data_IF_887655952196
#
_entry.id   IF_887655952196
#
_cell.length_a   1.000
_cell.length_b   1.000
_cell.length_c   1.000
_cell.angle_alpha   90.00
_cell.angle_beta   90.00
_cell.angle_gamma   90.00
#
_symmetry.space_group_name_H-M   'P 1'
#
loop_
_entity.id
_entity.type
_entity.pdbx_description
1 polymer ?
#
# COMPACT_ATOMS: atom_id res chain seq x y z
N UNK A 1 -16.46 -31.94 -41.54
CA UNK A 1 -15.76 -31.85 -40.24
C UNK A 1 -16.89 -31.30 -39.38
N UNK A 2 -17.40 -31.89 -38.39
CA UNK A 2 -18.24 -31.43 -37.60
C UNK A 2 -17.09 -30.04 -36.73
N UNK A 3 -18.08 -29.02 -36.74
CA UNK A 3 -17.92 -27.87 -36.84
C UNK A 3 -17.37 -27.44 -34.71
N UNK A 4 -16.60 -27.68 -34.09
CA UNK A 4 -16.30 -26.95 -32.81
C UNK A 4 -16.54 -26.03 -32.35
N UNK A 5 -17.47 -26.10 -31.66
CA UNK A 5 -17.83 -24.61 -31.10
C UNK A 5 -17.18 -24.36 -29.78
N UNK A 6 -16.16 -23.27 -29.36
CA UNK A 6 -15.75 -23.29 -28.45
C UNK A 6 -16.49 -22.27 -27.33
N UNK A 7 -17.07 -22.43 -26.55
CA UNK A 7 -18.16 -22.27 -25.89
C UNK A 7 -17.26 -21.17 -24.65
N UNK A 8 -17.02 -20.45 -24.58
CA UNK A 8 -16.35 -19.12 -23.31
C UNK A 8 -17.68 -19.30 -21.97
N UNK A 9 -17.81 -19.81 -20.90
CA UNK A 9 -18.61 -19.45 -20.13
C UNK A 9 -18.35 -18.39 -19.23
N UNK A 10 -17.37 -18.17 -18.72
CA UNK A 10 -16.77 -16.78 -17.61
C UNK A 10 -15.98 -16.14 -18.36
N UNK A 11 -15.53 -14.80 -17.60
CA UNK A 11 -14.19 -14.11 -17.40
C UNK A 11 -13.25 -14.09 -16.59
N UNK A 12 -13.54 -14.79 -15.50
CA UNK A 12 -12.99 -14.68 -14.47
C UNK A 12 -11.53 -14.69 -14.34
N UNK A 13 -10.61 -15.23 -14.99
CA UNK A 13 -9.54 -15.02 -15.20
C UNK A 13 -8.97 -13.68 -15.71
N UNK A 14 -9.86 -12.74 -16.04
CA UNK A 14 -9.60 -11.65 -16.98
C UNK A 14 -8.40 -11.66 -17.99
N UNK A 15 -8.03 -10.42 -18.21
CA UNK A 15 -6.61 -10.36 -19.27
C UNK A 15 -5.60 -11.76 -19.02
N UNK A 16 -5.62 -12.27 -20.26
CA UNK A 16 -4.29 -13.21 -20.20
C UNK A 16 -3.26 -12.58 -20.88
N UNK A 17 -2.23 -12.69 -20.59
CA UNK A 17 -0.51 -12.33 -21.50
C UNK A 17 -0.87 -12.95 -22.75
N UNK A 18 -0.57 -11.94 -23.56
CA UNK A 18 -0.25 -13.09 -25.12
C UNK A 18 0.59 -13.80 -25.93
N UNK A 19 1.81 -14.07 -24.28
CA UNK A 19 2.49 -15.06 -24.49
C UNK A 19 1.91 -16.44 -24.11
N UNK A 20 0.63 -16.59 -23.81
CA UNK A 20 -0.31 -17.60 -22.71
C UNK A 20 -1.25 -17.83 -24.46
N UNK A 21 -1.39 -17.14 -25.37
CA UNK A 21 -2.22 -17.41 -26.22
C UNK A 21 -2.38 -18.94 -27.00
N UNK A 22 -1.81 -19.69 -27.00
CA UNK A 22 -1.12 -21.13 -27.21
C UNK A 22 -1.35 -22.09 -26.32
N UNK A 23 -1.41 -21.94 -24.79
CA UNK A 23 -1.64 -22.59 -23.66
C UNK A 23 -2.80 -22.89 -23.43
N UNK A 24 -3.24 -23.91 -24.71
CA UNK A 24 -4.76 -24.01 -24.56
C UNK A 24 -4.99 -25.35 -23.14
N UNK A 25 -4.13 -26.04 -22.67
CA UNK A 25 -3.63 -26.95 -21.52
C UNK A 25 -3.86 -25.96 -20.49
N UNK A 26 -4.01 -25.09 -20.06
CA UNK A 26 -4.43 -24.21 -18.77
C UNK A 26 -6.17 -24.15 -18.44
N UNK A 27 -6.20 -24.30 -17.92
CA UNK A 27 -7.95 -23.91 -16.99
C UNK A 27 -8.29 -22.75 -17.24
N UNK A 28 -7.15 -21.34 -16.94
CA UNK A 28 -7.85 -20.18 -16.76
C UNK A 28 -7.93 -19.51 -18.37
N UNK A 29 -7.42 -20.79 -19.69
CA UNK A 29 -7.05 -19.94 -20.92
C UNK A 29 -9.10 -20.01 -21.74
N UNK A 30 -9.35 -20.53 -21.01
CA UNK A 30 -10.54 -20.41 -21.63
C UNK A 30 -11.99 -19.53 -20.65
N UNK A 31 -11.47 -19.02 -19.43
CA UNK A 31 -12.09 -18.19 -18.50
C UNK A 31 -11.51 -16.68 -19.09
N UNK A 32 -10.76 -16.98 -19.53
CA UNK A 32 -9.54 -15.53 -20.13
C UNK A 32 -10.40 -14.37 -21.43
N UNK A 33 -9.54 -13.33 -21.16
CA UNK A 33 -9.63 -12.87 -22.86
C UNK A 33 -8.45 -11.57 -22.98
N UNK A 34 -8.47 -11.90 -24.26
CA UNK A 34 -7.10 -11.56 -24.93
C UNK A 34 -6.90 -9.65 -24.46
N UNK A 35 -8.17 -9.12 -24.34
CA UNK A 35 -8.69 -7.69 -23.81
C UNK A 35 -9.81 -7.12 -22.77
N UNK A 36 -9.30 -6.78 -22.03
CA UNK A 36 -10.70 -6.39 -21.09
C UNK A 36 -10.15 -4.94 -20.52
N UNK A 37 -10.71 -4.13 -21.20
CA UNK A 37 -10.42 -2.77 -20.95
C UNK A 37 -11.61 -1.50 -20.42
N UNK A 38 -11.37 -1.24 -19.63
CA UNK A 38 -12.73 -0.61 -18.90
C UNK A 38 -14.08 -1.45 -18.31
N UNK A 39 -13.39 -2.46 -17.79
CA UNK A 39 -14.62 -3.27 -17.70
C UNK A 39 -14.02 -3.80 -16.24
N UNK A 40 -15.39 -4.61 -14.92
CA UNK A 40 -14.85 -5.45 -14.36
C UNK A 40 -15.25 -6.80 -14.56
N UNK A 41 -14.29 -7.64 -14.32
CA UNK A 41 -15.10 -9.03 -13.78
C UNK A 41 -15.71 -9.30 -12.56
N UNK A 42 -16.87 -10.06 -13.35
CA UNK A 42 -17.82 -10.49 -11.53
C UNK A 42 -17.79 -11.74 -11.58
N UNK A 43 -17.48 -12.22 -9.91
CA UNK A 43 -17.48 -13.44 -9.30
C UNK A 43 -18.33 -14.46 -10.20
N UNK A 44 -19.88 -13.87 -10.70
CA UNK A 44 -20.37 -14.97 -11.53
C UNK A 44 -20.05 -15.21 -12.94
N UNK A 45 -19.06 -15.05 -13.28
CA UNK A 45 -18.40 -15.02 -14.82
C UNK A 45 -18.82 -14.01 -15.45
N UNK A 46 -19.69 -13.35 -15.33
CA UNK A 46 -19.84 -12.38 -16.46
C UNK A 46 -18.50 -11.07 -16.58
N UNK A 47 -19.10 -10.19 -17.72
CA UNK A 47 -18.26 -8.89 -17.40
C UNK A 47 -19.35 -7.64 -17.33
N UNK A 48 -18.84 -6.48 -16.80
CA UNK A 48 -19.51 -5.63 -16.31
C UNK A 48 -18.72 -4.15 -17.48
N UNK A 49 -19.07 -3.05 -17.70
CA UNK A 49 -18.68 -1.95 -17.51
C UNK A 49 -17.88 -0.94 -16.55
N UNK A 50 -16.82 -1.12 -16.19
CA UNK A 50 -16.85 0.28 -14.68
C UNK A 50 -17.47 1.47 -14.66
N UNK A 51 -17.36 1.72 -13.75
CA UNK A 51 -18.34 3.04 -13.73
C UNK A 51 -17.55 4.08 -13.81
N UNK A 52 -18.15 5.55 -13.90
CA UNK A 52 -17.13 6.39 -14.31
C UNK A 52 -16.46 6.80 -13.03
N UNK A 53 -15.20 8.02 -13.44
CA UNK A 53 -15.15 8.85 -12.72
C UNK A 53 -15.74 10.33 -12.37
N UNK A 54 -16.38 10.37 -11.81
CA UNK A 54 -16.55 11.57 -11.12
C UNK A 54 -15.96 12.66 -10.39
N UNK A 55 -15.88 14.07 -11.06
CA UNK A 55 -15.03 15.41 -10.49
C UNK A 55 -15.90 15.46 -9.32
N UNK A 56 -14.47 15.45 -8.42
CA UNK A 56 -14.80 16.21 -7.18
C UNK A 56 -14.56 17.41 -6.82
N UNK A 57 -12.72 17.48 -6.83
CA UNK A 57 -12.64 18.86 -7.08
C UNK A 57 -10.93 18.74 -8.02
N UNK A 58 -10.66 20.36 -8.22
CA UNK A 58 -9.33 20.66 -8.79
C UNK A 58 -8.43 20.79 -7.80
N UNK A 59 -7.09 19.94 -8.11
CA UNK A 59 -6.02 19.70 -7.72
C UNK A 59 -5.21 20.50 -8.23
N UNK A 60 -4.44 21.73 -7.96
CA UNK A 60 -3.50 22.26 -8.88
C UNK A 60 -2.19 22.08 -8.99
N UNK A 61 -1.76 20.31 -8.06
CA UNK A 61 -0.42 20.23 -8.25
C UNK A 61 -0.34 18.68 -8.33
N UNK A 62 0.82 18.60 -8.49
CA UNK A 62 0.74 16.89 -8.19
C UNK A 62 0.53 16.21 -6.88
N UNK A 63 -0.23 15.12 -6.45
CA UNK A 63 -0.73 14.52 -5.41
C UNK A 63 -0.82 13.04 -4.72
N UNK A 64 -0.61 12.91 -3.84
CA UNK A 64 -1.04 11.46 -3.18
C UNK A 64 -2.17 11.05 -2.66
N UNK A 65 -2.62 10.77 -2.86
CA UNK A 65 -3.83 10.11 -1.84
C UNK A 65 -3.63 9.16 -0.80
N UNK A 66 -4.05 9.44 0.30
CA UNK A 66 -4.19 8.38 1.88
C UNK A 66 -5.60 8.97 2.60
N UNK A 67 -6.23 7.43 3.16
CA UNK A 67 -6.92 7.28 3.63
C UNK A 67 -6.81 7.21 5.15
N UNK A 68 -8.15 8.23 5.58
CA UNK A 68 -7.85 8.29 7.34
C UNK A 68 -9.68 8.14 7.72
N UNK A 69 -9.53 6.50 8.92
CA UNK A 69 -10.59 6.26 9.39
C UNK A 69 -10.76 6.10 10.37
N UNK A 70 -11.37 7.59 11.01
CA UNK A 70 -11.44 7.07 12.96
C UNK A 70 -12.41 6.23 13.22
N UNK A 71 -13.41 6.29 12.59
CA UNK A 71 -14.29 5.47 12.86
C UNK A 71 -15.40 4.85 11.41
N UNK A 72 -16.04 4.37 11.66
CA UNK A 72 -17.09 3.83 9.99
C UNK A 72 -17.31 5.14 9.56
N UNK A 73 -18.41 5.93 10.32
CA UNK A 73 -19.25 7.09 9.81
C UNK A 73 -18.07 8.36 9.29
N UNK A 74 -16.66 8.15 10.11
CA UNK A 74 -15.85 9.86 10.27
C UNK A 74 -14.59 9.08 9.96
N UNK A 75 -14.86 8.92 8.05
CA UNK A 75 -13.61 8.91 7.29
C UNK A 75 -13.35 9.86 6.35
N UNK A 76 -12.15 10.07 6.01
CA UNK A 76 -11.47 11.24 5.10
C UNK A 76 -10.49 11.04 4.43
N UNK A 77 -10.05 11.59 3.15
CA UNK A 77 -9.48 11.37 2.10
C UNK A 77 -8.17 12.50 2.28
N UNK A 78 -7.05 12.09 2.59
CA UNK A 78 -6.39 12.81 2.62
C UNK A 78 -5.49 13.16 1.53
N UNK A 79 -5.42 14.47 0.79
CA UNK A 79 -4.73 14.54 -0.46
C UNK A 79 -3.19 15.59 -0.10
N UNK A 80 -2.13 14.90 -0.13
CA UNK A 80 -1.25 15.38 0.31
C UNK A 80 -0.29 15.84 -1.44
N UNK A 81 -0.21 17.09 -1.25
CA UNK A 81 0.90 18.20 -2.18
C UNK A 81 2.09 18.72 -1.56
N UNK A 82 2.13 19.46 -2.76
CA UNK A 82 3.73 20.08 -1.86
C UNK A 82 3.48 21.10 -0.83
N UNK A 83 4.26 20.79 0.38
CA UNK A 83 4.16 21.23 1.77
C UNK A 83 2.79 21.46 2.14
N UNK A 84 1.88 20.52 1.82
CA UNK A 84 0.19 20.74 2.25
C UNK A 84 -0.34 19.32 2.24
N UNK A 85 -1.67 19.10 2.95
CA UNK A 85 -2.50 18.27 2.85
C UNK A 85 -3.83 18.70 3.06
N UNK A 86 -4.42 18.54 1.89
CA UNK A 86 -5.99 18.87 1.82
C UNK A 86 -6.75 17.77 2.62
N UNK A 87 -8.02 18.08 3.38
CA UNK A 87 -8.28 17.25 4.05
C UNK A 87 -10.19 17.20 3.37
N UNK A 88 -10.28 16.12 2.97
CA UNK A 88 -11.91 16.02 2.51
C UNK A 88 -12.49 14.67 3.43
N UNK A 89 -14.32 15.56 3.61
CA UNK A 89 -15.03 14.32 4.25
C UNK A 89 -16.16 14.07 2.99
N UNK A 90 -16.67 13.18 2.60
CA UNK A 90 -17.81 12.57 1.23
C UNK A 90 -17.66 13.76 0.41
N UNK A 91 -16.55 13.81 -0.13
CA UNK A 91 -15.68 14.74 -1.65
C UNK A 91 -16.02 15.91 -1.03
N UNK A 92 -15.83 16.20 0.04
CA UNK A 92 -16.14 18.05 0.34
C UNK A 92 -14.68 18.53 1.36
N UNK A 93 -14.47 19.13 0.84
CA UNK A 93 -13.17 19.89 1.50
C UNK A 93 -13.55 20.47 3.15
N UNK A 94 -12.48 20.15 3.56
CA UNK A 94 -12.71 20.31 5.02
C UNK A 94 -11.49 21.18 6.09
N UNK A 95 -10.54 20.94 5.62
CA UNK A 95 -9.39 21.57 5.85
C UNK A 95 -8.04 21.94 5.26
N UNK A 96 -7.36 22.38 5.42
CA UNK A 96 -5.97 22.39 4.91
C UNK A 96 -4.68 22.85 5.98
N UNK A 97 -3.79 21.69 5.91
CA UNK A 97 -2.42 21.82 6.85
C UNK A 97 -1.24 21.24 6.38
N UNK A 98 -0.87 22.85 6.75
CA UNK A 98 1.15 22.74 6.35
C UNK A 98 1.73 21.73 6.54
N UNK A 99 2.21 21.32 5.73
CA UNK A 99 3.12 19.67 5.82
C UNK A 99 5.03 20.22 5.54
N UNK A 100 6.05 19.60 6.04
CA UNK A 100 6.93 19.78 5.38
C UNK A 100 7.53 19.01 4.29
N UNK A 101 7.18 17.90 3.81
CA UNK A 101 6.91 17.25 2.31
C UNK A 101 6.79 17.93 0.94
N UNK A 102 7.77 17.93 0.22
CA UNK A 102 7.80 18.53 -0.79
C UNK A 102 7.10 17.39 -2.49
N UNK A 103 6.72 18.04 -3.25
CA UNK A 103 6.30 17.03 -4.45
C UNK A 103 7.06 15.76 -4.59
N UNK A 104 8.34 15.91 -4.37
CA UNK A 104 9.78 14.26 -4.42
C UNK A 104 9.39 13.94 -3.40
N UNK A 105 8.84 13.94 -2.35
CA UNK A 105 8.79 13.21 -1.56
C UNK A 105 7.57 12.50 -1.03
N UNK A 106 6.52 12.68 -1.58
CA UNK A 106 4.92 12.52 -2.07
C UNK A 106 4.81 10.79 -1.48
N UNK A 107 5.65 10.25 -2.59
CA UNK A 107 5.74 8.77 -2.67
C UNK A 107 6.31 7.83 -2.34
N UNK A 108 7.61 8.87 -1.59
CA UNK A 108 8.46 7.89 -0.23
C UNK A 108 7.67 8.34 1.21
N UNK A 109 6.68 8.91 1.08
CA UNK A 109 5.87 8.82 2.58
C UNK A 109 4.94 7.93 3.12
N UNK A 110 5.21 7.38 4.31
CA UNK A 110 4.83 6.55 4.53
C UNK A 110 3.91 6.80 6.02
N UNK A 111 2.89 5.98 6.52
CA UNK A 111 2.04 6.24 7.36
C UNK A 111 1.79 4.86 7.91
N UNK A 112 1.34 4.95 8.91
CA UNK A 112 0.38 4.11 10.47
C UNK A 112 -0.38 5.18 10.71
N UNK A 113 -1.73 4.29 11.63
CA UNK A 113 -2.97 5.16 12.23
C UNK A 113 -3.22 4.14 13.62
N UNK A 114 -3.75 4.97 14.35
CA UNK A 114 -4.55 4.81 15.12
C UNK A 114 -5.31 5.89 16.12
N UNK A 115 -6.39 5.31 16.44
CA UNK A 115 -8.12 6.22 15.93
C UNK A 115 -7.91 7.53 15.76
N UNK A 116 -7.58 8.73 16.29
CA UNK A 116 -7.82 9.76 15.59
C UNK A 116 -6.02 10.40 15.30
N UNK A 117 -5.40 9.65 15.27
CA UNK A 117 -3.94 9.84 15.26
C UNK A 117 -3.28 9.10 14.22
N UNK A 118 -2.69 10.20 13.19
CA UNK A 118 -2.40 9.39 11.63
C UNK A 118 -0.19 9.43 11.70
N UNK A 119 0.20 8.64 12.10
CA UNK A 119 1.82 8.89 11.97
C UNK A 119 2.16 8.83 10.58
N UNK A 120 2.91 10.10 10.55
CA UNK A 120 3.45 10.15 9.44
C UNK A 120 5.31 10.12 9.58
N UNK A 121 6.06 8.93 8.31
CA UNK A 121 7.33 9.18 8.84
C UNK A 121 8.11 9.12 7.28
N UNK A 122 9.11 9.49 7.08
CA UNK A 122 9.95 9.85 5.94
C UNK A 122 11.30 9.95 5.99
N UNK A 123 12.16 9.68 5.47
CA UNK A 123 13.70 9.56 5.82
C UNK A 123 14.08 10.61 6.25
N UNK A 124 13.83 11.85 5.40
CA UNK A 124 14.61 12.98 5.46
C UNK A 124 13.50 13.85 6.63
N UNK A 125 12.70 13.40 7.27
CA UNK A 125 11.73 13.88 8.52
C UNK A 125 11.68 13.44 9.36
N UNK A 126 11.85 14.09 10.44
CA UNK A 126 11.37 14.01 12.03
C UNK A 126 9.89 13.29 11.95
N UNK A 127 9.81 11.84 12.54
CA UNK A 127 8.46 11.37 12.59
C UNK A 127 7.73 12.55 12.92
N UNK A 128 6.27 12.58 12.34
CA UNK A 128 5.25 13.61 13.03
C UNK A 128 3.56 13.07 13.15
N UNK A 129 2.70 13.72 13.66
CA UNK A 129 1.82 12.77 14.09
C UNK A 129 0.79 14.26 13.74
N UNK A 130 -0.25 13.83 12.46
CA UNK A 130 -1.79 13.96 12.20
C UNK A 130 -2.64 13.71 12.85
N UNK A 131 -3.40 14.75 13.48
CA UNK A 131 -4.45 14.57 14.75
C UNK A 131 -5.60 15.14 14.63
N UNK A 132 -6.54 14.47 14.19
CA UNK A 132 -8.37 14.93 14.34
C UNK A 132 -8.30 15.58 15.47
N UNK A 133 -9.08 16.90 15.48
CA UNK A 133 -9.43 17.49 16.76
C UNK A 133 -10.99 16.80 16.97
N UNK A 134 -11.87 18.17 17.48
CA UNK A 134 -13.49 17.89 17.63
C UNK A 134 -13.96 18.36 16.35
N UNK A 135 -13.78 18.41 15.48
CA UNK A 135 -14.82 18.92 14.33
C UNK A 135 -13.88 18.15 13.28
N UNK A 136 -14.55 17.98 12.12
CA UNK A 136 -14.09 17.38 10.92
C UNK A 136 -13.19 18.58 10.13
N UNK A 137 -12.92 19.92 10.87
CA UNK A 137 -12.01 21.10 9.95
C UNK A 137 -10.96 21.09 10.99
N UNK A 138 -11.04 20.07 12.11
CA UNK A 138 -10.24 20.44 13.13
C UNK A 138 -9.02 19.74 12.90
N UNK A 139 -7.60 19.89 13.10
CA UNK A 139 -6.70 18.83 12.17
C UNK A 139 -5.67 20.41 12.78
N UNK A 140 -4.30 18.94 13.47
CA UNK A 140 -3.25 19.53 13.75
C UNK A 140 -1.92 18.49 13.43
N UNK A 141 -1.10 18.70 12.38
CA UNK A 141 0.21 18.45 12.56
C UNK A 141 1.30 18.97 13.50
N UNK A 142 1.68 18.17 14.23
CA UNK A 142 3.53 18.11 15.03
C UNK A 142 4.13 17.04 14.86
N UNK A 143 5.19 17.58 15.43
CA UNK A 143 6.66 16.81 15.32
C UNK A 143 6.14 15.79 16.66
N UNK A 144 6.47 14.83 16.31
CA UNK A 144 6.72 13.25 17.63
C UNK A 144 8.28 13.89 18.25
N UNK A 145 7.78 13.85 20.10
CA UNK A 145 8.86 14.18 20.50
C UNK A 145 9.05 12.51 21.32
N UNK A 146 10.07 11.92 20.90
CA UNK A 146 10.35 10.59 20.81
C UNK A 146 11.61 10.78 22.08
N UNK A 147 11.21 9.87 23.21
CA UNK A 147 12.01 10.25 24.56
C UNK A 147 13.05 8.81 24.09
N UNK A 148 14.14 8.60 24.80
CA UNK A 148 15.45 7.23 25.13
C UNK A 148 15.56 7.01 23.67
N UNK A 149 15.73 8.12 22.52
CA UNK A 149 16.18 7.55 21.39
C UNK A 149 17.40 6.48 20.85
N UNK A 150 16.76 5.79 20.59
CA UNK A 150 18.38 4.65 20.58
C UNK A 150 19.65 5.22 19.86
N UNK A 151 20.70 4.80 21.22
CA UNK A 151 21.83 4.88 20.37
C UNK A 151 22.57 3.87 19.50
N UNK A 152 24.01 4.87 18.78
CA UNK A 152 24.74 3.94 17.95
C UNK A 152 26.18 4.34 17.58
N UNK A 153 26.75 3.89 17.43
CA UNK A 153 28.16 4.02 17.40
C UNK A 153 28.67 4.34 16.01
N UNK A 154 28.75 5.64 15.19
CA UNK A 154 28.75 5.86 14.32
C UNK A 154 30.61 5.67 13.84
N UNK A 155 31.20 5.76 14.66
CA UNK A 155 32.52 5.83 14.56
C UNK A 155 32.99 7.08 15.39
N UNK A 156 32.75 7.99 15.62
CA UNK A 156 32.93 8.78 16.77
C UNK A 156 32.30 8.93 18.18
N UNK A 157 31.96 7.93 19.01
CA UNK A 157 30.99 7.36 19.56
C UNK A 157 29.23 7.11 19.82
N UNK A 158 28.67 7.34 20.85
CA UNK A 158 27.63 6.85 20.77
C UNK A 158 26.51 8.19 20.50
N UNK A 159 25.88 7.76 19.56
CA UNK A 159 25.07 9.32 19.41
C UNK A 159 23.58 8.69 19.10
N UNK A 160 22.02 9.65 18.51
CA UNK A 160 21.01 9.22 18.94
C UNK A 160 20.93 9.02 16.80
N UNK A 161 20.64 7.43 17.05
CA UNK A 161 20.10 6.87 15.91
C UNK A 161 19.32 7.43 14.61
N UNK A 162 18.77 8.64 15.06
CA UNK A 162 17.48 9.57 13.83
C UNK A 162 17.72 10.65 14.38
N UNK A 163 18.38 11.29 13.32
CA UNK A 163 18.96 12.86 13.12
C UNK A 163 18.71 13.38 11.91
N UNK A 164 18.99 14.94 11.36
CA UNK A 164 18.93 14.82 9.77
C UNK A 164 20.36 14.46 9.48
N UNK A 165 20.96 14.06 9.88
CA UNK A 165 22.39 13.50 9.35
C UNK A 165 22.51 12.01 9.26
N UNK A 166 21.62 11.14 9.96
CA UNK A 166 21.59 10.17 10.20
C UNK A 166 20.04 9.64 9.86
N UNK A 167 19.14 10.48 9.13
CA UNK A 167 17.84 9.83 8.43
C UNK A 167 17.05 9.53 9.28
N UNK A 168 15.85 9.46 9.22
CA UNK A 168 14.64 9.29 9.93
C UNK A 168 14.10 7.65 9.43
N UNK A 169 13.05 7.18 10.25
CA UNK A 169 12.60 5.86 9.65
C UNK A 169 11.58 6.27 9.23
N UNK A 170 12.10 5.15 7.56
CA UNK A 170 11.43 5.15 6.49
C UNK A 170 9.69 4.42 6.58
N UNK A 171 9.48 3.25 7.46
CA UNK A 171 8.23 3.16 7.48
C UNK A 171 7.67 2.70 8.86
N UNK A 172 6.50 2.64 9.22
CA UNK A 172 6.00 2.58 10.39
C UNK A 172 4.72 1.70 10.59
N UNK A 173 4.61 0.88 11.45
CA UNK A 173 3.23 0.34 12.02
C UNK A 173 3.16 -0.04 13.83
N UNK A 174 2.17 -0.26 13.65
CA UNK A 174 1.29 -0.68 14.92
C UNK A 174 1.25 -2.30 14.94
N UNK A 175 2.07 -3.05 16.04
CA UNK A 175 1.68 -4.11 15.91
C UNK A 175 1.99 -4.38 17.95
N UNK A 176 1.63 -5.45 18.35
CA UNK A 176 1.86 -5.90 19.44
C UNK A 176 1.83 -4.97 20.85
N UNK A 177 0.76 -3.77 20.96
CA UNK A 177 0.81 -2.48 21.39
C UNK A 177 2.36 -1.62 21.55
N UNK A 178 3.01 -1.75 20.69
CA UNK A 178 4.39 -0.98 20.07
C UNK A 178 4.37 -0.60 19.19
N UNK A 179 4.42 0.80 19.13
CA UNK A 179 5.20 1.28 17.64
C UNK A 179 6.64 1.06 17.04
N UNK A 180 6.29 0.44 15.71
CA UNK A 180 7.68 -0.01 14.99
C UNK A 180 8.12 0.62 14.11
N UNK A 181 9.28 0.83 14.31
CA UNK A 181 9.91 1.86 13.10
C UNK A 181 10.71 1.13 12.11
N UNK A 182 10.76 1.43 10.54
CA UNK A 182 11.55 0.28 10.08
C UNK A 182 12.53 1.30 9.21
N UNK A 183 13.98 0.82 8.86
CA UNK A 183 15.03 1.56 8.16
C UNK A 183 15.64 2.47 8.72
N UNK A 184 16.36 3.37 8.44
CA UNK A 184 16.64 4.84 8.46
C UNK A 184 17.64 5.08 7.36
N UNK A 185 18.56 6.43 6.87
CA UNK A 185 19.42 6.62 6.03
C UNK A 185 20.46 5.93 6.41
N UNK A 186 21.10 5.54 7.71
CA UNK A 186 22.16 5.08 8.29
C UNK A 186 22.50 3.72 8.68
N UNK A 187 20.89 3.76 9.14
CA UNK A 187 20.78 1.94 9.40
C UNK A 187 19.36 1.11 8.40
N UNK A 188 19.46 1.19 6.95
CA UNK A 188 18.80 0.57 6.56
C UNK A 188 18.05 -0.95 6.59
N UNK A 189 18.64 -1.04 7.48
CA UNK A 189 18.77 -2.84 8.00
C UNK A 189 17.86 -3.01 9.42
N UNK A 190 17.44 -2.10 10.01
CA UNK A 190 17.25 -1.76 11.33
C UNK A 190 15.99 -1.73 11.28
N UNK A 191 15.00 -2.13 12.40
CA UNK A 191 13.66 -2.14 12.87
C UNK A 191 14.19 -2.19 14.21
N UNK A 192 12.61 -0.89 14.43
CA UNK A 192 13.22 -0.20 16.47
C UNK A 192 11.22 -0.61 17.11
N UNK A 193 11.26 -1.00 18.29
CA UNK A 193 10.47 -0.92 18.51
C UNK A 193 10.37 -0.42 19.70
N UNK A 194 8.77 0.25 20.15
CA UNK A 194 9.13 1.10 21.05
C UNK A 194 8.67 0.45 22.70
N UNK A 195 8.81 1.42 23.71
CA UNK A 195 8.17 -0.03 24.63
C UNK A 195 6.87 -0.38 24.88
N UNK A 196 6.08 -0.74 25.33
CA UNK A 196 4.66 -1.91 25.78
C UNK A 196 4.07 -0.56 25.84
N UNK A 197 2.68 0.09 25.25
CA UNK A 197 1.89 0.74 25.29
C UNK A 197 2.62 2.28 25.80
N UNK A 198 3.62 2.93 25.07
CA UNK A 198 4.19 3.98 25.25
C UNK A 198 4.84 4.21 23.86
N UNK A 199 3.91 4.47 23.14
CA UNK A 199 4.53 4.22 21.74
C UNK A 199 5.90 5.28 21.52
N UNK A 200 6.07 6.34 22.02
CA UNK A 200 6.69 7.30 21.91
C UNK A 200 8.70 7.42 22.43
N UNK A 201 8.11 6.41 23.28
CA UNK A 201 9.40 5.74 24.33
C UNK A 201 10.37 4.64 23.46
N UNK A 202 11.63 4.62 23.75
CA UNK A 202 12.49 3.39 22.48
C UNK A 202 13.70 3.34 23.82
N UNK A 203 13.06 3.56 25.06
CA UNK A 203 14.10 2.57 25.91
C UNK A 203 14.10 1.30 25.60
N UNK A 204 15.06 0.94 25.79
CA UNK A 204 15.68 -0.53 25.10
C UNK A 204 16.24 -0.70 26.29
N UNK A 205 17.04 -0.31 27.75
CA UNK A 205 16.97 -0.42 29.29
C UNK A 205 17.93 -1.79 29.01
N UNK A 206 17.49 -2.11 30.18
CA UNK A 206 17.77 -3.14 31.16
C UNK A 206 17.14 -4.69 30.43
N UNK A 207 16.87 -4.66 29.03
CA UNK A 207 15.92 -6.12 28.20
C UNK A 207 14.84 -6.49 29.10
N UNK A 208 14.38 -5.53 29.45
CA UNK A 208 12.65 -6.31 30.60
C UNK A 208 11.91 -6.62 28.97
N UNK A 209 10.62 -7.32 29.39
CA UNK A 209 9.94 -7.60 28.62
C UNK A 209 9.35 -6.42 27.64
N UNK A 210 8.76 -5.82 28.30
CA UNK A 210 8.07 -4.13 27.87
C UNK A 210 9.21 -2.66 27.57
N UNK A 211 10.15 -3.29 27.78
CA UNK A 211 11.28 -2.28 26.94
C UNK A 211 11.14 -2.19 25.55
N UNK A 212 11.72 -0.87 24.97
CA UNK A 212 12.10 -1.12 23.80
C UNK A 212 13.33 -2.40 23.18
N UNK A 213 13.05 -2.23 21.51
CA UNK A 213 13.86 -3.19 20.82
C UNK A 213 14.58 -2.95 19.67
N UNK A 214 15.78 -2.90 19.34
CA UNK A 214 16.75 -2.83 18.31
C UNK A 214 16.73 -3.63 17.35
N UNK A 215 16.91 -4.34 16.69
CA UNK A 215 17.35 -5.61 16.12
C UNK A 215 17.78 -4.90 14.32
N UNK A 216 18.77 -5.53 14.23
CA UNK A 216 19.33 -5.57 12.62
C UNK A 216 19.05 -6.54 11.92
N UNK A 217 18.94 -6.94 10.75
CA UNK A 217 18.87 -7.93 10.09
C UNK A 217 19.91 -8.40 9.41
N UNK A 218 19.86 -9.64 9.63
CA UNK A 218 21.37 -10.65 9.52
C UNK A 218 21.12 -11.10 8.28
N UNK A 219 21.72 -10.34 7.15
CA UNK A 219 21.71 -10.90 5.91
C UNK A 219 23.10 -10.35 4.94
N UNK A 220 23.40 -11.33 3.85
CA UNK A 220 24.59 -11.31 2.84
C UNK A 220 24.53 -10.30 2.17
N UNK A 221 23.87 -9.17 1.76
CA UNK A 221 23.81 -7.81 1.39
C UNK A 221 23.27 -7.04 2.11
N UNK A 222 23.17 -5.76 1.87
CA UNK A 222 22.28 -4.18 2.53
C UNK A 222 21.47 -4.38 1.80
N UNK A 223 20.05 -4.85 2.77
CA UNK A 223 19.21 -4.75 2.00
C UNK A 223 17.94 -4.21 3.06
N UNK A 224 17.61 -2.84 1.88
CA UNK A 224 16.97 -1.94 3.21
C UNK A 224 15.72 -1.67 3.12
N UNK A 225 15.30 -1.94 4.63
CA UNK A 225 13.47 -2.28 4.54
C UNK A 225 12.53 -1.17 4.02
N UNK A 226 11.59 -1.36 3.24
CA UNK A 226 11.27 -0.49 2.22
C UNK A 226 9.73 -0.18 3.15
N UNK A 227 9.38 -1.60 3.99
CA UNK A 227 8.33 -0.96 4.24
C UNK A 227 8.23 -2.47 5.91
N UNK A 228 7.81 -1.84 6.99
CA UNK A 228 7.29 -2.62 8.05
C UNK A 228 5.61 -2.90 8.25
N UNK A 229 5.27 -3.86 8.17
CA UNK A 229 3.77 -4.32 7.91
C UNK A 229 3.27 -4.90 9.22
N UNK A 230 2.26 -4.99 10.00
CA UNK A 230 1.41 -5.66 10.81
C UNK A 230 0.06 -6.37 10.05
N UNK A 231 1.02 -7.66 10.11
CA UNK A 231 -0.19 -8.86 9.47
C UNK A 231 -0.47 -10.01 10.70
N UNK A 232 -0.54 -10.80 10.13
CA UNK A 232 -0.56 -12.38 11.30
C UNK A 232 0.26 -12.26 12.02
N UNK A 233 1.85 -11.66 11.61
CA UNK A 233 3.11 -11.69 12.49
C UNK A 233 3.91 -10.33 11.86
N UNK A 234 4.45 -9.65 12.26
CA UNK A 234 5.01 -8.59 12.24
C UNK A 234 5.85 -8.59 10.78
N UNK A 235 5.62 -8.64 9.86
CA UNK A 235 6.45 -8.60 8.21
C UNK A 235 7.20 -7.69 8.36
N UNK A 236 8.46 -7.62 7.34
CA UNK A 236 9.34 -6.81 7.09
C UNK A 236 10.13 -7.07 5.70
N UNK A 237 9.36 -6.13 5.13
CA UNK A 237 9.63 -6.04 3.62
C UNK A 237 11.16 -5.52 3.32
N UNK A 238 11.47 -5.46 1.85
CA UNK A 238 12.74 -4.91 2.17
C UNK A 238 13.70 -4.78 0.38
N UNK A 239 14.47 -4.41 0.10
CA UNK A 239 14.93 -4.26 -1.63
C UNK A 239 15.77 -6.02 -1.68
N UNK A 240 15.73 -6.62 -1.13
CA UNK A 240 16.35 -8.41 -1.57
C UNK A 240 15.62 -9.45 -0.74
N UNK A 241 14.79 -9.12 -0.09
CA UNK A 241 13.98 -10.52 0.21
C UNK A 241 13.04 -9.47 2.19
N UNK A 242 12.25 -10.71 2.21
CA UNK A 242 10.90 -10.77 3.41
C UNK A 242 11.42 -11.15 4.11
N UNK A 243 11.08 -10.72 5.39
CA UNK A 243 11.45 -11.29 6.40
C UNK A 243 9.89 -11.16 7.69
N UNK A 244 9.81 -11.79 8.75
CA UNK A 244 8.71 -12.28 9.46
C UNK A 244 9.56 -12.39 11.02
N UNK A 245 8.57 -11.77 11.62
CA UNK A 245 8.84 -11.79 13.46
C UNK A 245 7.45 -12.68 14.17
N UNK A 246 7.61 -14.03 14.23
CA UNK A 246 6.87 -14.73 14.67
C UNK A 246 6.63 -14.70 16.38
N UNK A 247 7.42 -14.68 16.82
CA UNK A 247 7.18 -14.57 18.52
C UNK A 247 5.97 -13.36 18.97
N UNK A 248 5.63 -14.31 19.65
CA UNK A 248 4.27 -13.81 20.95
C UNK A 248 4.48 -14.18 22.19
N UNK A 249 4.79 -13.05 22.87
CA UNK A 249 5.17 -11.58 22.38
C UNK A 249 6.23 -11.17 21.94
N UNK A 250 6.42 -10.26 21.19
CA UNK A 250 7.60 -9.90 21.07
C UNK A 250 8.48 -8.96 21.81
N UNK A 251 9.57 -9.26 22.67
CA UNK A 251 9.90 -9.17 23.48
C UNK A 251 11.42 -9.01 23.11
N UNK A 252 12.58 -7.92 23.97
CA UNK A 252 13.94 -7.60 23.97
C UNK A 252 14.79 -9.23 23.95
N UNK A 253 14.60 -10.14 25.14
CA UNK A 253 14.90 -11.26 25.11
C UNK A 253 14.30 -12.43 23.47
N UNK A 254 13.54 -12.19 23.38
CA UNK A 254 12.71 -13.24 22.11
C UNK A 254 12.20 -12.30 20.64
N UNK A 255 12.70 -12.07 20.36
CA UNK A 255 12.78 -11.26 19.00
C UNK A 255 13.44 -12.03 18.06
N UNK A 256 12.85 -13.15 17.01
CA UNK A 256 13.99 -13.50 16.29
C UNK A 256 13.19 -13.31 14.59
N UNK A 257 14.18 -12.63 14.14
CA UNK A 257 13.86 -12.60 12.72
C UNK A 257 14.26 -13.59 11.81
N UNK A 258 13.30 -13.83 10.65
CA UNK A 258 13.17 -15.29 10.29
C UNK A 258 13.05 -14.42 8.79
N UNK A 259 13.73 -14.88 7.79
CA UNK A 259 13.96 -14.76 6.43
C UNK A 259 12.94 -15.99 5.16
N UNK A 260 12.12 -15.19 4.91
CA UNK A 260 11.39 -16.11 4.56
C UNK A 260 10.91 -16.26 2.74
N UNK A 261 11.55 -14.99 2.36
CA UNK A 261 11.52 -15.40 0.73
C UNK A 261 12.69 -13.84 0.22
N UNK A 262 12.95 -14.14 -0.99
CA UNK A 262 14.24 -13.70 -0.99
C UNK A 262 13.94 -12.61 -2.72
N UNK A 263 12.51 -12.11 -2.91
CA UNK A 263 11.83 -11.27 -3.90
C UNK A 263 12.50 -10.03 -4.09
N UNK A 264 12.16 -9.44 -3.01
CA UNK A 264 12.73 -7.94 -2.43
C UNK A 264 10.82 -7.19 -2.74
N UNK A 265 11.12 -5.66 -2.29
CA UNK A 265 10.11 -4.90 -2.64
C UNK A 265 10.07 -3.46 -3.14
N UNK A 266 8.86 -2.97 -3.83
CA UNK A 266 9.07 -1.53 -3.63
C UNK A 266 9.02 -0.76 -2.55
N UNK A 267 9.29 0.45 -2.42
CA UNK A 267 8.45 1.08 -1.75
C UNK A 267 7.14 1.41 -1.44
N UNK A 268 5.95 1.06 -2.04
CA UNK A 268 4.99 1.21 -2.29
C UNK A 268 4.36 0.51 -1.06
N UNK A 269 3.81 0.59 -0.35
CA UNK A 269 3.42 0.42 1.08
C UNK A 269 2.42 -1.04 0.76
N UNK A 270 2.55 -2.45 1.60
CA UNK A 270 1.85 -3.58 0.99
C UNK A 270 0.41 -3.25 1.76
N UNK A 271 -0.37 -4.03 1.45
CA UNK A 271 -1.80 -3.80 1.11
C UNK A 271 -2.17 -5.60 2.30
N UNK A 272 -3.23 -5.70 3.11
CA UNK A 272 -3.57 -6.99 3.39
C UNK A 272 -5.02 -7.04 2.59
N UNK A 273 -5.16 -8.68 1.88
CA UNK A 273 -6.39 -8.45 1.73
C UNK A 273 -6.41 -10.74 1.81
N UNK A 274 -7.72 -11.09 2.43
CA UNK A 274 -7.89 -12.38 2.60
C UNK A 274 -7.01 -13.03 3.21
N UNK A 275 -6.51 -12.20 4.12
CA UNK A 275 -4.95 -12.89 5.08
C UNK A 275 -4.24 -12.81 4.44
N UNK A 276 -3.46 -11.88 3.23
CA UNK A 276 -2.12 -12.30 2.39
C UNK A 276 -1.85 -10.75 2.64
N UNK A 277 -0.37 -10.56 2.32
CA UNK A 277 0.09 -9.28 2.17
C UNK A 277 0.13 -9.56 0.75
N UNK A 278 0.41 -8.11 0.15
CA UNK A 278 0.00 -7.91 -1.33
C UNK A 278 1.02 -7.35 -1.71
N UNK A 279 2.22 -7.23 -2.31
CA UNK A 279 3.32 -6.15 -2.53
C UNK A 279 3.99 -6.73 -4.21
N UNK A 280 4.48 -5.33 -4.14
CA UNK A 280 4.86 -4.90 -5.27
C UNK A 280 6.14 -5.48 -5.52
N UNK A 281 7.08 -6.27 -6.01
CA UNK A 281 8.61 -7.00 -6.32
C UNK A 281 9.43 -5.94 -6.68
N UNK A 282 10.41 -6.24 -6.00
CA UNK A 282 11.60 -4.78 -6.23
C UNK A 282 11.55 -4.29 -7.74
N UNK A 283 11.47 -5.28 -9.08
CA UNK A 283 11.35 -4.75 -10.12
C UNK A 283 10.15 -3.98 -10.64
N UNK A 284 9.41 -3.69 -10.02
CA UNK A 284 8.27 -3.13 -10.04
C UNK A 284 7.30 -4.02 -11.36
N UNK A 285 7.59 -5.14 -11.81
CA UNK A 285 7.11 -5.87 -12.84
C UNK A 285 5.96 -7.03 -12.30
N UNK A 286 6.13 -7.12 -11.56
CA UNK A 286 5.23 -8.61 -10.35
C UNK A 286 4.73 -8.17 -9.51
N UNK A 287 3.20 -8.63 -8.95
CA UNK A 287 2.81 -8.34 -8.19
C UNK A 287 2.67 -9.71 -6.98
N UNK A 288 3.23 -10.05 -5.65
CA UNK A 288 2.96 -10.89 -5.04
C UNK A 288 2.58 -11.30 -4.26
N UNK A 289 1.60 -12.36 -3.20
CA UNK A 289 1.19 -12.50 -2.45
C UNK A 289 2.14 -13.02 -1.18
N UNK A 290 2.16 -12.94 -0.40
CA UNK A 290 2.92 -12.79 1.24
C UNK A 290 2.03 -13.62 2.16
N UNK A 291 1.70 -15.07 2.02
CA UNK A 291 0.64 -15.63 2.89
C UNK A 291 1.51 -16.56 4.00
N UNK A 292 1.17 -16.52 5.04
CA UNK A 292 1.60 -18.35 5.47
C UNK A 292 1.68 -19.26 5.92
N UNK A 293 1.77 -19.93 5.67
CA UNK A 293 1.37 -21.61 5.49
C UNK A 293 2.15 -22.72 6.64
N UNK A 294 0.74 -23.04 7.29
CA UNK A 294 0.99 -23.67 8.51
C UNK A 294 1.26 -24.78 7.94
N UNK A 295 1.00 -25.31 6.91
CA UNK A 295 2.01 -27.15 6.29
C UNK A 295 3.63 -27.09 6.72
N UNK A 296 3.93 -26.07 6.17
CA UNK A 296 5.32 -25.17 6.27
C UNK A 296 6.16 -24.74 7.28
N UNK A 297 5.45 -24.05 8.19
CA UNK A 297 5.54 -23.22 9.31
C UNK A 297 6.24 -22.05 8.59
N UNK A 298 5.96 -21.43 7.61
CA UNK A 298 6.69 -20.17 6.83
C UNK A 298 5.36 -19.75 6.13
N UNK A 299 6.18 -18.61 5.89
CA UNK A 299 5.76 -17.79 4.60
C UNK A 299 5.98 -18.22 3.20
N UNK A 300 5.23 -17.75 2.10
CA UNK A 300 5.37 -18.24 0.89
C UNK A 300 5.02 -17.15 -0.03
N UNK A 301 5.80 -17.18 -1.14
CA UNK A 301 5.34 -15.60 -1.72
C UNK A 301 4.92 -16.08 -3.40
N UNK A 302 3.60 -16.24 -3.74
CA UNK A 302 3.18 -16.55 -4.98
C UNK A 302 3.26 -15.46 -5.95
N UNK A 303 2.89 -15.77 -6.89
CA UNK A 303 3.05 -14.16 -8.35
C UNK A 303 1.59 -14.33 -8.51
N UNK A 304 0.80 -13.60 -8.10
CA UNK A 304 -1.23 -13.54 -8.74
C UNK A 304 -1.12 -12.88 -9.55
N UNK A 305 0.12 -11.66 -10.18
CA UNK A 305 0.26 -11.41 -11.76
C UNK A 305 0.45 -12.12 -12.53
N UNK A 306 0.88 -13.41 -12.84
CA UNK A 306 1.72 -14.51 -13.31
C UNK A 306 1.16 -14.64 -14.86
N UNK A 307 -0.47 -14.48 -14.52
CA UNK A 307 -1.06 -14.74 -15.91
C UNK A 307 -1.64 -13.01 -16.80
N UNK A 308 -1.18 -12.00 -16.13
CA UNK A 308 -1.66 -11.12 -16.71
C UNK A 308 -0.15 -9.91 -16.66
N UNK A 309 0.82 -10.49 -16.68
CA UNK A 309 1.84 -9.75 -16.00
C UNK A 309 2.37 -8.52 -17.03
N UNK A 310 2.64 -8.06 -18.21
CA UNK A 310 2.26 -7.40 -18.69
C UNK A 310 0.50 -6.09 -18.57
N UNK A 311 0.08 -6.19 -17.68
CA UNK A 311 -1.24 -5.12 -17.37
C UNK A 311 -0.19 -4.25 -16.21
N UNK A 312 1.12 -4.42 -15.69
CA UNK A 312 2.02 -4.05 -14.50
C UNK A 312 3.15 -3.15 -15.65
N UNK A 313 2.84 -1.75 -15.84
CA UNK A 313 4.09 -1.01 -15.69
C UNK A 313 4.67 -0.01 -14.90
N UNK A 314 5.55 -0.75 -14.39
CA UNK A 314 6.24 0.38 -12.98
C UNK A 314 5.13 0.99 -12.12
N UNK A 315 4.65 0.17 -11.32
CA UNK A 315 3.27 0.98 -10.37
C UNK A 315 3.99 1.90 -9.16
N UNK A 316 3.54 2.95 -9.50
CA UNK A 316 3.54 4.20 -8.46
C UNK A 316 2.97 3.87 -7.06
N UNK A 317 1.52 3.58 -7.11
CA UNK A 317 0.53 3.56 -6.00
C UNK A 317 -0.39 2.24 -6.09
N UNK A 318 -0.68 2.01 -4.84
CA UNK A 318 -1.58 0.73 -4.85
C UNK A 318 -2.76 1.27 -3.45
N UNK A 319 -4.02 0.70 -3.88
CA UNK A 319 -5.06 0.56 -2.96
C UNK A 319 -5.72 -0.63 -2.60
N UNK A 320 -6.45 -0.93 -1.89
CA UNK A 320 -7.65 -2.29 -2.20
C UNK A 320 -8.88 -1.83 -1.32
N UNK A 321 -9.77 -2.48 -2.13
CA UNK A 321 -11.29 -2.38 -1.87
C UNK A 321 -11.66 -3.96 -1.31
N UNK A 322 -12.47 -3.94 -0.47
CA UNK A 322 -12.45 -5.32 0.03
C UNK A 322 -14.37 -5.40 -0.30
N UNK A 323 -14.47 -6.16 -0.85
CA UNK A 323 -16.32 -6.80 -1.12
C UNK A 323 -16.95 -6.42 -0.03
N UNK A 324 -18.06 -6.01 0.37
CA UNK A 324 -19.21 -5.33 1.14
C UNK A 324 -20.20 -6.59 1.29
N UNK A 325 -20.45 -7.16 0.20
CA UNK A 325 -21.42 -8.28 0.32
C UNK A 325 -20.67 -9.80 -0.15
N UNK A 326 -21.42 -11.04 0.37
CA UNK A 326 -20.94 -12.58 -0.31
C UNK A 326 -20.77 -12.38 -1.81
N UNK A 327 -21.29 -11.39 -2.26
CA UNK A 327 -21.83 -11.41 -4.17
C UNK A 327 -20.87 -10.58 -4.68
N UNK A 328 -20.05 -9.65 -3.91
CA UNK A 328 -19.01 -8.80 -4.25
C UNK A 328 -17.35 -9.49 -3.97
N UNK A 329 -16.44 -9.28 -5.09
CA UNK A 329 -15.26 -9.40 -5.15
C UNK A 329 -14.52 -8.48 -4.37
N UNK A 330 -13.24 -8.51 -4.04
CA UNK A 330 -12.06 -7.96 -3.64
C UNK A 330 -11.53 -7.62 -4.85
N UNK A 331 -10.89 -5.78 -4.62
CA UNK A 331 -10.09 -5.19 -6.11
C UNK A 331 -9.00 -4.79 -5.30
N UNK A 332 -8.32 -5.18 -5.77
CA UNK A 332 -6.98 -4.41 -5.82
C UNK A 332 -6.68 -3.35 -6.90
N UNK A 333 -6.10 -2.21 -6.60
CA UNK A 333 -5.75 -1.19 -7.78
C UNK A 333 -4.49 -0.55 -8.43
N UNK A 334 -3.54 -1.03 -8.93
CA UNK A 334 -2.53 -0.38 -9.66
C UNK A 334 -1.93 0.70 -10.20
N UNK A 335 -1.96 1.58 -9.87
CA UNK A 335 -1.50 2.46 -10.87
C UNK A 335 0.45 2.75 -11.42
N UNK A 336 -0.20 2.36 -12.69
CA UNK A 336 1.05 2.37 -13.30
C UNK A 336 1.79 3.61 -13.68
N UNK A 337 2.86 3.71 -13.91
CA UNK A 337 4.11 4.62 -14.27
C UNK A 337 3.53 5.44 -15.79
N UNK A 338 2.57 4.92 -16.37
CA UNK A 338 2.33 5.17 -17.26
C UNK A 338 0.63 5.53 -17.64
N UNK A 339 0.13 5.84 -16.41
CA UNK A 339 -0.55 6.63 -15.89
C UNK A 339 -2.05 5.79 -16.11
N UNK A 340 -1.88 4.18 -16.76
CA UNK A 340 -2.76 3.66 -16.99
C UNK A 340 -3.07 2.86 -15.36
N UNK A 341 -3.98 2.09 -15.09
CA UNK A 341 -4.30 1.30 -13.45
C UNK A 341 -4.73 -0.33 -14.39
N UNK A 342 -3.85 -1.09 -13.33
CA UNK A 342 -3.96 -2.55 -13.34
C UNK A 342 -4.95 -3.12 -12.17
N UNK A 343 -6.06 -3.63 -12.40
CA UNK A 343 -7.23 -3.71 -11.32
C UNK A 343 -7.45 -5.31 -11.15
N UNK A 344 -7.21 -5.69 -10.44
CA UNK A 344 -7.08 -6.96 -9.63
C UNK A 344 -8.20 -7.86 -9.01
N UNK A 345 -9.23 -8.30 -9.93
CA UNK A 345 -10.19 -8.72 -8.68
C UNK A 345 -9.86 -10.55 -8.08
N UNK A 346 -10.46 -10.28 -7.03
CA UNK A 346 -9.94 -11.86 -6.26
C UNK A 346 -11.34 -12.16 -5.56
N UNK A 347 -11.84 -13.39 -5.58
CA UNK A 347 -12.49 -14.38 -4.76
C UNK A 347 -12.14 -15.73 -4.38
N UNK A 348 -11.26 -15.75 -3.52
CA UNK A 348 -10.71 -17.43 -3.75
C UNK A 348 -11.59 -18.36 -3.48
N UNK A 349 -13.11 -17.82 -2.77
CA UNK A 349 -13.87 -18.84 -2.65
C UNK A 349 -14.21 -19.44 -4.01
N UNK A 350 -15.03 -18.69 -5.28
CA UNK A 350 -15.42 -18.49 -6.29
C UNK A 350 -13.82 -19.35 -7.65
N UNK A 351 -12.63 -19.02 -6.99
CA UNK A 351 -11.86 -19.14 -8.06
C UNK A 351 -11.86 -18.09 -9.14
N UNK A 352 -11.99 -16.80 -8.48
CA UNK A 352 -11.88 -15.15 -9.37
C UNK A 352 -10.70 -15.12 -8.94
N UNK A 353 -9.34 -14.73 -10.02
CA UNK A 353 -8.55 -13.98 -9.99
C UNK A 353 -8.14 -13.38 -11.54
N UNK A 354 -9.09 -12.13 -11.83
CA UNK A 354 -9.23 -11.58 -12.88
C UNK A 354 -8.88 -10.45 -12.95
N UNK A 355 -7.79 -10.12 -14.18
CA UNK A 355 -7.07 -8.81 -14.32
C UNK A 355 -7.66 -8.36 -15.28
N UNK A 356 -7.88 -6.97 -14.59
CA UNK A 356 -8.14 -5.85 -16.05
C UNK A 356 -7.56 -4.20 -16.27
N UNK A 357 -7.48 -3.80 -17.43
CA UNK A 357 -6.77 -2.62 -17.48
C UNK A 357 -8.06 -1.87 -17.38
N UNK A 358 -7.80 -0.43 -16.27
CA UNK A 358 -8.72 0.71 -16.37
C UNK A 358 -7.64 1.92 -16.94
N UNK A 359 -8.07 2.86 -18.07
CA UNK A 359 -7.64 3.83 -18.74
C UNK A 359 -8.43 4.68 -18.78
N UNK A 360 -8.17 5.96 -18.56
CA UNK A 360 -9.23 7.42 -19.21
C UNK A 360 -8.38 8.37 -19.82
N UNK A 361 -9.00 9.51 -20.19
CA UNK A 361 -9.05 10.94 -21.07
C UNK A 361 -7.63 11.21 -20.20
N UNK A 362 -6.60 11.16 -19.79
CA UNK A 362 -5.24 11.36 -19.00
C UNK A 362 -4.96 10.54 -18.41
N UNK A 363 -3.89 10.77 -17.26
CA UNK A 363 -2.90 10.13 -16.69
C UNK A 363 -3.65 9.94 -14.96
N UNK A 364 -3.65 8.59 -14.23
CA UNK A 364 -3.97 8.23 -13.26
C UNK A 364 -2.63 8.11 -12.65
N UNK A 365 -2.69 8.81 -11.50
CA UNK A 365 -1.50 9.71 -10.78
C UNK A 365 -1.34 9.26 -9.64
N UNK A 366 -2.66 8.32 -8.65
CA UNK A 366 -2.79 8.22 -7.01
C UNK A 366 -4.14 7.41 -6.78
N UNK A 367 -3.93 6.82 -5.96
CA UNK A 367 -5.47 5.83 -5.36
C UNK A 367 -5.48 5.98 -4.37
N UNK A 368 -7.07 6.04 -3.61
CA UNK A 368 -7.22 5.58 -2.17
C UNK A 368 -8.61 5.26 -2.51
N UNK A 369 -8.44 4.04 -1.56
CA UNK A 369 -9.93 3.58 -0.65
C UNK A 369 -10.03 4.07 0.63
N UNK A 370 -11.39 4.80 0.58
CA UNK A 370 -11.91 5.38 1.75
C UNK A 370 -12.95 4.51 2.46
N UNK A 371 -13.41 3.76 3.51
CA UNK A 371 -14.07 2.43 3.32
C UNK A 371 -14.36 1.59 1.92
N UNK A 372 -15.54 2.39 0.89
CA UNK A 372 -15.77 1.48 -0.61
C UNK A 372 -16.00 2.62 -1.07
N UNK A 373 -15.35 3.47 -1.11
CA UNK A 373 -15.46 4.87 -1.97
C UNK A 373 -14.21 4.79 -2.73
N UNK A 374 -14.03 5.18 -3.90
CA UNK A 374 -12.61 4.64 -4.32
C UNK A 374 -12.15 6.51 -5.10
N UNK A 375 -11.11 7.19 -4.92
CA UNK A 375 -10.67 8.21 -5.13
C UNK A 375 -9.44 8.23 -6.27
N UNK A 376 -9.13 9.00 -6.89
CA UNK A 376 -8.33 8.59 -8.04
C UNK A 376 -7.77 10.58 -8.45
N UNK A 377 -6.50 10.60 -8.68
CA UNK A 377 -5.82 11.53 -9.04
C UNK A 377 -5.57 11.93 -10.01
N UNK A 378 -5.98 12.13 -11.04
CA UNK A 378 -5.99 12.40 -12.69
C UNK A 378 -5.55 13.59 -13.49
N UNK A 379 -4.59 13.29 -13.84
CA UNK A 379 -3.93 14.60 -14.81
C UNK A 379 -4.82 14.19 -16.36
N UNK A 380 -4.98 16.10 -16.74
CA UNK A 380 -5.53 16.07 -17.83
C UNK A 380 -5.32 17.17 -18.72
N UNK A 381 -5.23 16.95 -20.10
CA UNK A 381 -4.56 18.15 -20.50
C UNK A 381 -6.53 18.61 -21.09
N UNK A 382 -7.01 20.23 -20.77
CA UNK A 382 -8.02 20.52 -20.98
C UNK A 382 -7.47 22.41 -21.66
N UNK A 383 -8.08 22.19 -22.93
CA UNK A 383 -8.19 23.64 -23.61
C UNK A 383 -6.29 23.55 -23.63
N UNK A 384 -5.42 22.84 -24.00
CA UNK A 384 -4.24 22.74 -23.92
C UNK A 384 -3.27 23.12 -22.17
N UNK A 385 -3.79 23.47 -21.55
CA UNK A 385 -3.73 23.55 -20.20
C UNK A 385 -3.58 21.72 -19.83
N UNK A 386 -2.23 21.69 -18.53
CA UNK A 386 -2.57 20.56 -17.56
C UNK A 386 -3.16 21.02 -15.94
N UNK A 387 -4.21 20.12 -15.56
CA UNK A 387 -4.65 20.53 -15.13
C UNK A 387 -5.02 18.73 -14.20
N UNK A 388 -5.29 18.81 -12.98
CA UNK A 388 -5.07 17.24 -12.26
C UNK A 388 -6.39 17.62 -11.44
N UNK A 389 -7.71 16.86 -11.60
CA UNK A 389 -8.58 16.53 -10.80
C UNK A 389 -8.66 14.82 -9.64
N UNK A 390 -9.09 15.47 -8.48
CA UNK A 390 -9.54 14.50 -7.62
C UNK A 390 -10.79 13.97 -8.24
N UNK A 391 -11.07 12.46 -8.46
CA UNK A 391 -12.48 11.89 -8.87
C UNK A 391 -12.01 10.90 -8.04
N UNK A 392 -14.09 10.85 -8.25
CA UNK A 392 -14.37 9.63 -7.46
C UNK A 392 -14.84 8.30 -8.33
N UNK A 393 -15.06 6.97 -7.83
CA UNK A 393 -15.62 6.28 -9.00
C UNK A 393 -17.08 6.39 -8.12
N UNK A 394 -17.73 6.17 -9.58
CA UNK A 394 -19.60 6.69 -9.09
C UNK A 394 -20.17 5.50 -9.82
N UNK A 395 -20.68 4.81 -9.37
CA UNK A 395 -21.21 3.54 -9.82
C UNK A 395 -22.81 4.17 -10.48
N UNK A 396 -23.25 5.48 -10.33
CA UNK A 396 -24.17 5.24 -11.14
C UNK A 396 -23.92 6.25 -12.45
N UNK A 397 -22.35 6.33 -12.59
CA UNK A 397 -22.05 7.24 -13.68
C UNK A 397 -21.46 5.93 -14.62
N UNK A 398 -21.38 6.07 -16.05
CA UNK A 398 -20.28 5.22 -17.14
C UNK A 398 -20.02 5.88 -17.55
N UNK A 399 -19.31 7.19 -17.34
CA UNK A 399 -18.61 8.49 -18.08
C UNK A 399 -17.62 9.02 -17.20
N UNK A 400 -16.48 9.47 -17.63
CA UNK A 400 -15.48 10.01 -16.67
C UNK A 400 -15.59 11.67 -16.78
N UNK A 401 -15.01 11.92 -15.77
CA UNK A 401 -14.87 13.50 -15.98
C UNK A 401 -14.09 13.90 -17.11
N UNK A 402 -14.62 15.17 -17.82
CA UNK A 402 -13.76 15.52 -18.48
C UNK A 402 -13.64 17.27 -18.53
#
# INVERSE_FOLDING_TARGET
MPKVISLQTSFNSGVLDPRLASRTDLKHFYQGAEEATNVITMPQGGVKRRPGFKYVATINAEARLASFAFNVEQTYLMVFTNLSVAIYKDGVHQADVTTPYTTAQLFELQWTQSADTMILVHEDHAPRKLVRGGSHSSWTLSTITLSNVPQFDFGSGAEDVWSGTRGYPKSATFYQSRLWFGGSLQRPQTIWGSKTNDFFNFDDGTSLDDEGIDVTLDTDQVNAITAVYAGRHLNIFTTGGEFSIQDSPITPAKVAVRRETLFGSTSIPPKMIDGSVIFIDRTGKSVREFLFSYNEDAYTSGTVSLLASHLLNSPVDMDVSKGTSSDDANYLYFVNGDGTMAVFNTLRAQEVSGWTKWETTGEIESVSVVVDEVYVIVKRTIDSSVVRYLEQLDVDSYTDAN
#
